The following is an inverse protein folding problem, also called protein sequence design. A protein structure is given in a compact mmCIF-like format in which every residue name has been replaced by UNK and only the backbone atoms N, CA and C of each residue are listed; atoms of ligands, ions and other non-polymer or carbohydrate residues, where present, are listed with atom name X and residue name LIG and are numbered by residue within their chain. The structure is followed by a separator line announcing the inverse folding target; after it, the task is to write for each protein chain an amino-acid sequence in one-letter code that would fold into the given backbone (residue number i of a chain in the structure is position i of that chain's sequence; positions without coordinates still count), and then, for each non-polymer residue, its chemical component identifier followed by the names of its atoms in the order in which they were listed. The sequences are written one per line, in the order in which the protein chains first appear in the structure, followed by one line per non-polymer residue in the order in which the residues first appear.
data_IF_192789011541
#
_entry.id   IF_192789011541
#
_cell.length_a   1.000
_cell.length_b   1.000
_cell.length_c   1.000
_cell.angle_alpha   90.00
_cell.angle_beta   90.00
_cell.angle_gamma   90.00
#
_symmetry.space_group_name_H-M   'P 1'
#
loop_
_entity.id
_entity.type
_entity.pdbx_description
1 polymer ?
#
# COMPACT_ATOMS: atom_id res chain seq x y z
N UNK A 1 8.16 13.92 -16.39
CA UNK A 1 9.59 13.64 -16.65
C UNK A 1 10.10 14.28 -15.48
N UNK A 2 10.91 15.27 -15.29
CA UNK A 2 11.42 16.01 -14.20
C UNK A 2 10.26 15.91 -12.80
N UNK A 3 9.21 16.86 -12.60
CA UNK A 3 8.51 17.25 -12.40
C UNK A 3 7.66 16.28 -11.69
N UNK A 4 7.22 15.03 -12.53
CA UNK A 4 6.59 13.58 -12.53
C UNK A 4 7.51 13.07 -11.45
N UNK A 5 8.43 12.56 -11.78
CA UNK A 5 9.37 11.58 -11.03
C UNK A 5 9.33 12.21 -9.47
N UNK A 6 9.47 14.41 -9.39
CA UNK A 6 9.91 14.53 -7.77
C UNK A 6 8.63 14.52 -7.15
N UNK A 7 7.31 14.53 -8.07
CA UNK A 7 6.01 14.24 -7.24
C UNK A 7 6.25 12.72 -6.83
N UNK A 8 5.90 11.96 -7.67
CA UNK A 8 6.33 10.35 -7.33
C UNK A 8 7.39 10.35 -5.75
N UNK A 9 8.88 10.51 -5.91
CA UNK A 9 9.54 10.58 -4.94
C UNK A 9 9.15 11.55 -3.53
N UNK A 10 8.39 12.57 -3.79
CA UNK A 10 7.92 12.99 -2.56
C UNK A 10 6.66 12.37 -1.93
N UNK A 11 5.67 11.97 -2.64
CA UNK A 11 4.92 10.94 -2.06
C UNK A 11 5.38 9.88 -1.31
N UNK A 12 6.22 9.27 -2.10
CA UNK A 12 6.52 8.08 -1.43
C UNK A 12 7.62 8.25 -0.16
N UNK A 13 8.26 9.39 -0.43
CA UNK A 13 8.58 10.20 1.14
C UNK A 13 7.94 10.27 1.98
N UNK A 14 6.73 10.89 1.97
CA UNK A 14 5.85 11.02 2.95
C UNK A 14 4.92 9.46 3.43
N UNK A 15 4.51 8.40 2.61
CA UNK A 15 3.97 7.32 2.80
C UNK A 15 4.88 6.62 3.91
N UNK A 16 6.38 6.34 3.13
CA UNK A 16 7.20 6.03 4.32
C UNK A 16 8.36 6.16 5.03
N UNK A 17 8.19 7.52 5.67
CA UNK A 17 8.41 8.24 6.48
C UNK A 17 9.74 8.63 6.22
N UNK A 18 9.95 9.08 5.34
CA UNK A 18 11.38 9.54 4.25
C UNK A 18 12.31 7.82 4.10
N UNK A 19 11.64 7.21 3.99
CA UNK A 19 11.94 5.85 3.84
C UNK A 19 12.83 5.33 4.72
N UNK A 20 12.35 5.34 6.53
CA UNK A 20 12.40 5.17 7.11
C UNK A 20 12.02 3.38 7.19
N UNK A 21 10.53 3.59 6.32
CA UNK A 21 9.14 2.93 7.13
C UNK A 21 9.19 1.77 5.90
N UNK A 22 9.73 0.71 5.63
CA UNK A 22 8.97 -0.51 4.65
C UNK A 22 8.28 -1.11 4.73
N UNK A 23 8.19 -1.33 6.25
CA UNK A 23 6.37 -1.76 6.84
C UNK A 23 5.94 0.09 7.25
N UNK A 24 4.47 -0.24 7.72
CA UNK A 24 3.44 0.46 8.39
C UNK A 24 4.35 0.18 9.86
N UNK A 25 4.26 1.81 10.64
CA UNK A 25 4.48 1.39 11.66
C UNK A 25 3.25 0.84 13.02
N UNK A 26 2.48 1.03 12.56
CA UNK A 26 1.12 0.61 13.44
C UNK A 26 0.22 0.08 12.49
N UNK A 27 1.21 -1.75 12.49
CA UNK A 27 0.10 -2.60 11.85
C UNK A 27 -0.70 -3.35 12.92
N UNK A 28 -1.26 -2.78 13.74
CA UNK A 28 -1.76 -3.01 15.30
C UNK A 28 -2.17 -1.95 15.88
N UNK A 29 -2.02 -0.73 15.49
CA UNK A 29 -2.85 0.61 15.78
C UNK A 29 -4.55 0.37 16.59
N UNK A 30 -5.11 0.07 15.33
CA UNK A 30 -6.46 -0.70 15.90
C UNK A 30 -6.37 -2.09 16.50
N UNK A 31 -6.27 -1.90 17.64
CA UNK A 31 -6.64 -3.27 18.34
C UNK A 31 -7.29 -3.33 19.31
N UNK A 32 -7.29 -4.58 20.22
CA UNK A 32 -8.22 -5.31 21.14
C UNK A 32 -6.98 -5.83 21.98
N UNK A 33 -7.46 -5.59 23.36
CA UNK A 33 -6.95 -6.64 24.24
C UNK A 33 -7.55 -7.50 24.91
N UNK A 34 -7.52 -8.33 24.81
CA UNK A 34 -8.27 -9.98 25.33
C UNK A 34 -7.52 -10.86 26.19
N UNK A 35 -8.43 -11.02 27.69
CA UNK A 35 -7.22 -11.63 28.44
C UNK A 35 -5.21 -11.42 28.63
N UNK A 36 -4.83 -10.54 28.04
CA UNK A 36 -3.52 -9.99 28.46
C UNK A 36 -2.88 -10.27 26.85
N UNK A 37 -3.69 -10.58 26.31
CA UNK A 37 -3.35 -10.43 24.64
C UNK A 37 -3.92 -9.49 23.88
N UNK A 38 -2.91 -9.05 22.93
CA UNK A 38 -2.84 -7.95 22.13
C UNK A 38 -3.64 -8.10 20.71
N UNK A 39 -4.84 -8.01 20.07
CA UNK A 39 -5.19 -8.74 19.19
C UNK A 39 -5.25 -7.52 17.93
N UNK A 40 -4.44 -7.02 16.81
CA UNK A 40 -4.48 -6.42 15.76
C UNK A 40 -5.61 -6.56 14.39
N UNK A 41 -5.89 -5.32 14.06
CA UNK A 41 -6.41 -5.26 13.10
C UNK A 41 -4.99 -4.99 12.07
N UNK A 42 -4.96 -5.60 10.85
CA UNK A 42 -6.08 -5.78 9.73
C UNK A 42 -6.20 -7.16 9.03
N UNK A 43 -7.13 -7.63 9.07
CA UNK A 43 -7.47 -9.07 8.29
C UNK A 43 -8.89 -8.40 7.78
N UNK A 44 -9.47 -9.17 6.58
CA UNK A 44 -10.96 -8.58 6.67
C UNK A 44 -11.95 -9.35 7.75
N UNK A 45 -13.34 -9.19 7.93
CA UNK A 45 -14.20 -9.58 8.85
C UNK A 45 -14.00 -11.23 8.51
N UNK A 46 -13.73 -11.37 7.48
CA UNK A 46 -14.18 -13.37 7.01
C UNK A 46 -12.82 -14.33 7.42
N UNK A 47 -11.98 -13.26 7.56
CA UNK A 47 -10.55 -13.95 8.08
C UNK A 47 -9.78 -13.80 9.58
N UNK A 48 -10.83 -13.01 10.53
CA UNK A 48 -10.70 -12.71 11.41
C UNK A 48 -11.56 -14.25 12.45
N UNK A 49 -10.74 -14.42 13.28
CA UNK A 49 -10.87 -15.52 14.01
C UNK A 49 -11.39 -14.51 14.96
N UNK A 50 -12.85 -14.51 15.21
CA UNK A 50 -13.41 -13.88 16.32
C UNK A 50 -13.02 -13.99 17.65
N UNK A 51 -12.94 -15.88 17.69
CA UNK A 51 -13.07 -16.73 19.19
C UNK A 51 -11.47 -16.46 20.16
N UNK A 52 -10.54 -16.60 19.21
CA UNK A 52 -8.91 -16.62 19.26
C UNK A 52 -8.58 -15.03 18.97
N UNK A 53 -9.02 -14.05 18.08
CA UNK A 53 -9.01 -12.54 18.29
C UNK A 53 -8.04 -12.91 17.31
N UNK A 54 -7.49 -13.43 16.45
CA UNK A 54 -6.44 -13.76 15.75
C UNK A 54 -6.50 -13.73 14.19
N UNK A 55 -6.02 -12.94 12.93
CA UNK A 55 -5.63 -13.27 11.84
C UNK A 55 -5.62 -14.61 11.25
N UNK A 56 -6.32 -15.12 10.74
CA UNK A 56 -6.12 -16.36 10.01
C UNK A 56 -5.59 -16.26 8.78
N UNK A 57 -4.64 -16.11 8.39
CA UNK A 57 -3.59 -15.90 7.15
C UNK A 57 -2.50 -14.50 7.38
N UNK A 58 -2.62 -13.96 5.60
CA UNK A 58 -1.61 -12.92 5.86
C UNK A 58 -2.03 -11.00 5.89
N UNK A 59 -1.51 -10.92 6.17
CA UNK A 59 -2.40 -8.96 6.59
C UNK A 59 -1.77 -7.93 5.36
N UNK A 60 -2.51 -7.43 4.67
CA UNK A 60 -2.24 -6.52 4.18
C UNK A 60 -2.30 -4.78 4.33
N UNK A 61 -1.49 -5.11 5.27
CA UNK A 61 -1.23 -3.36 5.78
C UNK A 61 -0.09 -3.04 4.85
N UNK A 62 0.51 -1.48 5.09
CA UNK A 62 1.29 -0.37 4.41
C UNK A 62 2.87 -1.30 4.18
N UNK A 63 3.17 -1.57 3.16
CA UNK A 63 4.44 -2.00 2.91
C UNK A 63 5.11 -1.55 1.54
N UNK A 64 6.38 -1.31 1.68
CA UNK A 64 6.72 -0.79 0.29
C UNK A 64 7.21 0.87 0.17
N UNK A 65 7.51 1.63 -0.80
CA UNK A 65 7.89 2.41 -1.45
C UNK A 65 6.49 4.04 -1.19
N UNK A 66 5.37 3.21 -1.58
CA UNK A 66 4.04 3.73 -1.36
C UNK A 66 2.95 3.29 -0.22
N UNK A 67 3.38 2.50 0.61
CA UNK A 67 2.69 1.73 1.54
C UNK A 67 1.17 0.91 1.19
N UNK A 68 1.89 -0.15 -0.03
CA UNK A 68 0.89 -0.28 -0.52
C UNK A 68 -0.10 -1.17 0.31
N UNK A 69 -1.62 -1.33 0.83
CA UNK A 69 -2.10 -1.70 1.53
C UNK A 69 -3.92 -2.38 0.61
N UNK A 70 -4.32 -2.92 1.45
CA UNK A 70 -5.57 -4.01 0.58
C UNK A 70 -4.87 -5.30 -0.08
N UNK A 71 -5.57 -6.48 0.10
CA UNK A 71 -5.30 -7.39 -0.55
C UNK A 71 -5.62 -7.25 -2.10
N UNK A 72 -6.27 -6.39 -2.50
CA UNK A 72 -6.43 -6.78 -4.08
C UNK A 72 -5.79 -5.46 -5.08
N UNK A 73 -4.63 -4.64 -4.16
CA UNK A 73 -3.66 -4.17 -4.18
C UNK A 73 -2.35 -4.83 -4.61
N UNK A 74 -2.03 -5.85 -3.31
CA UNK A 74 -1.32 -6.96 -3.93
C UNK A 74 -1.13 -7.53 -4.84
N UNK A 75 -2.22 -8.13 -5.11
CA UNK A 75 -2.68 -8.95 -6.29
C UNK A 75 -2.57 -8.58 -7.25
N UNK A 76 -2.92 -7.24 -7.64
CA UNK A 76 -2.48 -6.44 -8.72
C UNK A 76 -0.85 -6.24 -9.04
N UNK A 77 -0.54 -5.50 -7.90
CA UNK A 77 0.89 -5.80 -7.98
C UNK A 77 1.72 -6.93 -8.40
N UNK A 78 1.23 -7.74 -7.60
CA UNK A 78 1.70 -9.41 -7.92
C UNK A 78 1.87 -9.56 -9.29
N UNK A 79 0.81 -9.58 -9.83
CA UNK A 79 0.53 -10.23 -11.47
C UNK A 79 1.19 -8.70 -12.48
N UNK A 80 1.51 -7.44 -11.96
CA UNK A 80 2.14 -6.92 -12.55
C UNK A 80 3.54 -7.21 -12.33
N UNK A 81 4.31 -7.10 -11.44
CA UNK A 81 5.56 -7.67 -11.20
C UNK A 81 6.23 -8.88 -11.84
N UNK A 82 5.65 -9.88 -11.33
CA UNK A 82 5.91 -10.78 -11.32
C UNK A 82 5.06 -12.13 -12.07
N UNK A 83 4.19 -11.63 -12.99
CA UNK A 83 2.97 -12.44 -13.57
C UNK A 83 2.62 -14.07 -13.02
N UNK A 84 2.59 -13.19 -11.07
CA UNK A 84 1.57 -14.49 -10.42
C UNK A 84 0.75 -13.71 -9.43
N UNK A 85 -0.27 -13.34 -9.83
CA UNK A 85 -1.28 -12.72 -8.87
C UNK A 85 -1.08 -13.29 -7.45
N UNK A 86 -0.80 -14.45 -7.39
CA UNK A 86 -0.77 -15.20 -5.59
C UNK A 86 0.48 -15.05 -5.13
N UNK A 87 1.69 -14.59 -5.59
CA UNK A 87 3.02 -14.38 -5.01
C UNK A 87 3.39 -13.69 -4.04
N UNK A 88 2.71 -12.13 -3.77
CA UNK A 88 2.35 -11.26 -2.78
C UNK A 88 1.18 -11.23 -2.13
N UNK A 89 0.07 -12.22 -2.48
CA UNK A 89 -0.86 -12.46 -1.81
C UNK A 89 -0.62 -13.68 -0.37
N UNK A 90 0.50 -14.83 -0.72
CA UNK A 90 0.96 -15.56 -0.15
C UNK A 90 2.20 -15.33 0.67
N UNK A 91 3.27 -14.18 0.48
CA UNK A 91 4.23 -13.84 1.06
C UNK A 91 4.30 -12.14 1.06
N UNK A 92 3.27 -11.84 1.49
CA UNK A 92 3.37 -10.19 1.41
C UNK A 92 4.57 -9.09 1.61
N UNK A 93 5.23 -9.88 2.74
CA UNK A 93 6.35 -9.21 3.13
C UNK A 93 7.14 -9.16 2.34
N UNK A 94 7.43 -9.30 0.84
CA UNK A 94 8.37 -9.09 -0.08
C UNK A 94 8.40 -7.95 -0.91
N UNK A 95 7.04 -7.25 -0.33
CA UNK A 95 6.83 -5.53 -0.46
C UNK A 95 7.32 -4.99 0.17
N UNK A 96 8.10 -5.28 1.32
CA UNK A 96 8.74 -4.39 2.21
C UNK A 96 10.34 -4.82 2.19
N UNK A 97 10.44 -6.10 1.97
CA UNK A 97 11.78 -7.11 1.68
C UNK A 97 12.69 -6.79 0.73
N UNK A 98 12.36 -7.19 -0.27
CA UNK A 98 12.98 -7.09 -1.79
C UNK A 98 12.64 -5.82 -2.35
N UNK A 99 13.63 -5.15 -3.34
CA UNK A 99 13.71 -3.64 -3.14
C UNK A 99 13.06 -3.63 -4.40
N UNK A 100 13.22 -4.38 -5.80
CA UNK A 100 12.18 -4.72 -6.60
C UNK A 100 10.62 -4.28 -6.74
N UNK A 101 10.54 -5.03 -5.85
CA UNK A 101 8.90 -4.93 -5.23
C UNK A 101 8.65 -3.98 -4.60
N UNK A 102 9.34 -3.48 -3.47
CA UNK A 102 9.09 -2.37 -2.94
C UNK A 102 8.72 -0.82 -3.81
N UNK A 103 10.09 -1.20 -4.65
CA UNK A 103 9.59 0.42 -5.96
C UNK A 103 8.57 -0.14 -6.95
N UNK A 104 8.69 -1.73 -6.75
CA UNK A 104 7.98 -1.79 -8.47
C UNK A 104 6.30 -1.37 -8.12
N UNK A 105 5.83 -1.72 -6.94
CA UNK A 105 4.87 -1.81 -6.29
C UNK A 105 4.01 -0.11 -6.13
N UNK A 106 5.09 1.01 -6.03
CA UNK A 106 4.88 2.19 -5.92
C UNK A 106 4.67 2.68 -7.59
N UNK A 107 5.43 2.13 -7.94
CA UNK A 107 5.59 2.60 -9.48
C UNK A 107 4.31 1.95 -10.53
N UNK A 108 3.73 0.53 -10.09
CA UNK A 108 2.63 0.12 -10.67
C UNK A 108 1.53 0.88 -9.98
N UNK A 109 1.04 1.34 -8.63
CA UNK A 109 0.15 2.24 -8.28
C UNK A 109 0.44 3.13 -8.77
N UNK A 110 1.28 4.08 -9.20
CA UNK A 110 2.11 5.66 -9.91
C UNK A 110 1.18 4.95 -11.32
N UNK A 111 1.36 4.28 -12.42
CA UNK A 111 0.99 4.12 -13.63
C UNK A 111 -0.93 3.74 -13.90
N UNK A 112 -0.44 2.30 -12.59
CA UNK A 112 -1.92 2.11 -12.95
C UNK A 112 -3.39 1.95 -11.94
N UNK A 113 -3.16 2.79 -11.14
CA UNK A 113 -4.02 2.68 -9.88
C UNK A 113 -5.52 3.45 -10.29
N UNK A 114 -6.13 3.28 -10.44
CA UNK A 114 -7.57 4.13 -11.03
C UNK A 114 -8.14 4.73 -10.04
N UNK A 115 -7.83 6.22 -9.62
CA UNK A 115 -9.54 6.68 -9.16
C UNK A 115 -9.89 7.82 -10.19
N UNK A 116 -11.56 7.90 -10.15
CA UNK A 116 -12.10 8.73 -11.23
C UNK A 116 -11.64 8.71 -12.35
N UNK A 117 -11.25 7.26 -13.41
CA UNK A 117 -10.68 7.46 -14.90
C UNK A 117 -9.36 8.01 -14.63
N UNK A 118 -8.70 8.20 -13.63
CA UNK A 118 -7.28 8.69 -13.98
C UNK A 118 -6.25 7.78 -12.96
N UNK A 119 -5.00 8.09 -13.20
CA UNK A 119 -4.10 7.67 -12.29
C UNK A 119 -2.61 8.75 -12.15
N UNK A 120 -1.88 8.79 -11.25
CA UNK A 120 -1.27 9.61 -10.70
C UNK A 120 -0.01 10.32 -11.81
N UNK A 121 0.42 9.13 -12.79
CA UNK A 121 0.79 9.18 -13.61
C UNK A 121 0.16 10.35 -14.85
N UNK A 122 -1.41 9.87 -15.07
CA UNK A 122 -2.16 11.09 -15.68
C UNK A 122 -2.09 12.48 -15.38
N UNK A 123 -2.47 12.63 -14.10
CA UNK A 123 -2.37 13.77 -13.18
C UNK A 123 -1.12 14.24 -12.96
N UNK A 124 -0.20 14.05 -13.05
CA UNK A 124 1.07 14.65 -13.04
C UNK A 124 1.42 15.06 -14.81
N UNK A 125 1.19 14.93 -15.33
CA UNK A 125 1.36 14.84 -16.80
C UNK A 125 -0.05 15.86 -17.39
N UNK A 126 -1.36 16.30 -16.70
CA UNK A 126 -2.27 16.94 -16.49
C UNK A 126 -1.99 18.68 -15.98
N UNK A 127 -1.02 19.50 -16.36
CA UNK A 127 -0.47 20.72 -15.81
C UNK A 127 0.20 20.47 -14.28
N UNK A 128 1.15 19.34 -14.47
CA UNK A 128 1.56 18.79 -13.04
C UNK A 128 0.83 19.07 -11.86
N UNK A 129 -0.63 18.46 -11.84
CA UNK A 129 -1.14 18.65 -10.86
C UNK A 129 -0.88 17.70 -9.29
N UNK A 130 -0.05 18.41 -8.81
CA UNK A 130 0.22 17.77 -7.88
C UNK A 130 -0.50 17.05 -6.41
N UNK A 131 -1.29 18.04 -6.61
CA UNK A 131 -3.20 18.09 -5.60
C UNK A 131 -3.68 16.85 -6.34
N UNK A 132 -4.26 16.43 -7.45
CA UNK A 132 -4.79 15.19 -8.20
C UNK A 132 -3.75 14.16 -7.88
N UNK A 133 -2.74 13.72 -7.94
CA UNK A 133 -1.66 13.00 -8.04
C UNK A 133 -2.65 12.55 -5.87
N UNK A 134 -2.06 13.35 -5.31
CA UNK A 134 -2.37 13.38 -3.61
C UNK A 134 -4.01 12.88 -3.86
N UNK A 135 -4.95 12.97 -4.03
CA UNK A 135 -6.42 13.08 -3.87
C UNK A 135 -5.97 11.52 -5.01
N UNK A 136 -5.53 11.30 -5.61
CA UNK A 136 -5.56 9.17 -6.21
C UNK A 136 -4.46 8.70 -5.26
N UNK A 137 -3.96 9.09 -4.21
CA UNK A 137 -3.29 8.16 -3.14
C UNK A 137 -4.45 7.83 -2.07
N UNK A 138 -4.43 9.18 -1.43
CA UNK A 138 -5.47 9.36 -0.70
C UNK A 138 -6.51 10.73 -0.18
N UNK A 139 -6.88 10.76 -1.06
CA UNK A 139 -8.26 12.20 -1.01
C UNK A 139 -9.00 11.93 -0.54
N UNK A 140 -9.82 10.86 0.18
CA UNK A 140 -10.59 10.86 0.85
C UNK A 140 -10.24 10.93 1.91
N UNK A 141 -9.28 11.07 2.49
CA UNK A 141 -8.84 11.76 3.94
C UNK A 141 -8.37 13.12 4.04
N UNK A 142 -7.65 13.15 2.74
CA UNK A 142 -6.69 14.15 2.66
C UNK A 142 -7.00 15.49 2.06
N UNK A 143 -8.28 15.64 1.37
CA UNK A 143 -8.61 16.90 0.40
C UNK A 143 -10.14 17.30 0.27
#
# INVERSE_FOLDING_TARGET
RKKELAAFLGHTLHESDEWKAAREYLMCADNKEVDGETFCKPCTTDEFDWDNFKCTGNVFFGRGAIQTSWNYNYRAASEALAGDASLFCDNPDLVATEPEYAWGAGVFFWMENLKEETTCHIESLRSHDFGGTLNNINGGLEC
#
